data_IF_521986109667
#
_entry.id   IF_521986109667
#
_cell.length_a   1.000
_cell.length_b   1.000
_cell.length_c   1.000
_cell.angle_alpha   90.00
_cell.angle_beta   90.00
_cell.angle_gamma   90.00
#
_symmetry.space_group_name_H-M   'P 1'
#
loop_
_entity.id
_entity.type
_entity.pdbx_description
1 polymer ?
#
# COMPACT_ATOMS: atom_id res chain seq x y z
N UNK A 1 41.98 -26.15 -10.00
CA UNK A 1 40.90 -26.74 -11.39
C UNK A 1 39.56 -26.45 -10.82
N UNK A 2 39.17 -25.28 -11.88
CA UNK A 2 38.56 -24.29 -11.08
C UNK A 2 36.66 -25.41 -11.60
N UNK A 3 35.45 -25.16 -10.46
CA UNK A 3 34.20 -25.26 -10.63
C UNK A 3 32.95 -24.40 -10.99
N UNK A 4 32.33 -24.56 -11.95
CA UNK A 4 31.47 -23.41 -12.28
C UNK A 4 30.31 -22.96 -11.38
N UNK A 5 30.23 -21.67 -10.99
CA UNK A 5 28.28 -21.86 -11.42
C UNK A 5 27.65 -21.25 -10.23
N UNK A 6 27.82 -20.85 -8.78
CA UNK A 6 27.18 -21.01 -7.49
C UNK A 6 26.76 -19.47 -7.48
N UNK A 7 25.77 -18.84 -7.49
CA UNK A 7 25.23 -17.74 -7.17
C UNK A 7 25.63 -17.67 -5.60
N UNK A 8 25.74 -16.10 -5.16
CA UNK A 8 26.40 -16.02 -3.72
C UNK A 8 25.02 -16.16 -3.22
N UNK A 9 24.93 -17.63 -2.21
CA UNK A 9 23.71 -17.58 -1.34
C UNK A 9 24.41 -16.47 -0.31
N UNK A 10 23.41 -15.09 -0.30
CA UNK A 10 23.24 -14.39 0.89
C UNK A 10 22.88 -14.99 1.89
N UNK A 11 23.59 -14.81 2.67
CA UNK A 11 23.22 -15.58 3.94
C UNK A 11 22.03 -14.56 4.84
N UNK A 12 20.67 -15.37 4.93
CA UNK A 12 19.28 -14.51 5.19
C UNK A 12 19.43 -14.72 6.51
N UNK A 13 19.70 -13.80 7.41
CA UNK A 13 19.87 -13.90 8.35
C UNK A 13 17.83 -13.37 8.76
N UNK A 14 17.09 -14.44 10.15
CA UNK A 14 16.32 -13.63 10.41
C UNK A 14 15.79 -12.66 10.10
N UNK A 15 14.92 -11.97 9.44
CA UNK A 15 14.40 -10.81 8.60
C UNK A 15 15.31 -10.49 7.31
N UNK A 16 15.68 -10.87 6.73
CA UNK A 16 16.26 -10.11 5.39
C UNK A 16 15.18 -11.25 4.43
N UNK A 17 14.16 -10.40 3.53
CA UNK A 17 13.10 -10.53 2.73
C UNK A 17 14.15 -10.42 1.55
N UNK A 18 14.52 -11.81 0.93
CA UNK A 18 14.96 -12.08 -0.16
C UNK A 18 14.73 -11.17 -1.15
N UNK A 19 15.53 -10.13 -2.10
CA UNK A 19 14.96 -8.86 -3.13
C UNK A 19 15.17 -9.69 -4.26
N UNK A 20 14.31 -10.26 -5.07
CA UNK A 20 14.35 -11.22 -6.63
C UNK A 20 14.51 -9.52 -7.40
N UNK A 21 15.09 -10.38 -8.38
CA UNK A 21 15.44 -9.57 -9.92
C UNK A 21 13.84 -8.99 -10.43
N UNK A 22 12.75 -9.70 -10.27
CA UNK A 22 11.34 -9.67 -10.54
C UNK A 22 11.28 -8.33 -10.38
N UNK A 23 10.01 -7.10 -11.22
CA UNK A 23 9.78 -6.02 -10.87
C UNK A 23 8.20 -6.90 -10.96
N UNK A 24 7.63 -5.56 -10.03
CA UNK A 24 6.23 -5.25 -10.33
C UNK A 24 5.76 -4.01 -9.74
N UNK A 25 4.87 -3.36 -11.00
CA UNK A 25 4.30 -1.85 -10.78
C UNK A 25 3.09 -1.79 -9.97
N UNK A 26 2.75 -1.16 -8.73
CA UNK A 26 1.79 -0.68 -7.72
C UNK A 26 1.44 0.61 -8.21
N UNK A 27 0.12 0.20 -8.73
CA UNK A 27 -0.78 1.90 -9.04
C UNK A 27 -1.43 2.13 -7.99
N UNK A 28 -1.60 3.46 -7.65
CA UNK A 28 -2.31 3.95 -6.09
C UNK A 28 -3.60 4.35 -6.78
N UNK A 29 -4.87 4.33 -6.22
CA UNK A 29 -6.06 4.57 -6.93
C UNK A 29 -6.89 5.01 -5.33
N UNK A 30 -7.15 6.58 -5.02
CA UNK A 30 -7.92 7.28 -4.17
C UNK A 30 -8.96 7.55 -4.28
N UNK A 31 -9.91 7.35 -3.72
CA UNK A 31 -11.54 7.37 -3.64
C UNK A 31 -11.98 8.23 -2.18
N UNK A 32 -12.94 8.93 -2.22
CA UNK A 32 -13.61 8.85 -1.04
C UNK A 32 -15.01 9.02 -1.45
N UNK A 33 -15.80 8.14 -0.32
CA UNK A 33 -17.61 8.48 0.07
C UNK A 33 -17.70 9.70 0.06
N UNK A 34 -18.77 10.05 -0.74
CA UNK A 34 -19.90 11.12 -1.30
C UNK A 34 -20.36 11.65 0.13
N UNK A 35 -20.36 11.34 1.63
CA UNK A 35 -20.77 11.52 2.61
C UNK A 35 -19.22 12.57 3.60
N UNK A 36 -18.45 11.96 2.87
CA UNK A 36 -17.07 12.83 3.44
C UNK A 36 -16.83 13.63 2.76
N UNK A 37 -16.44 15.00 2.77
CA UNK A 37 -16.82 15.99 2.08
C UNK A 37 -14.83 16.60 2.40
N UNK A 38 -13.68 15.48 1.74
CA UNK A 38 -12.51 15.30 1.73
C UNK A 38 -12.44 15.60 0.48
N UNK A 39 -10.69 16.03 0.06
CA UNK A 39 -9.83 15.81 -1.00
C UNK A 39 -8.95 14.19 -0.35
N UNK A 40 -9.06 13.31 -0.96
CA UNK A 40 -7.69 12.52 -0.56
C UNK A 40 -7.08 11.81 -2.06
N UNK A 41 -5.59 12.14 -1.85
CA UNK A 41 -5.33 12.45 -3.26
C UNK A 41 -3.52 11.34 -2.90
N UNK A 42 -3.40 10.61 -3.87
CA UNK A 42 -1.40 9.82 -3.78
C UNK A 42 -1.09 10.77 -4.53
N UNK A 43 0.09 10.84 -3.86
CA UNK A 43 1.28 11.70 -4.23
C UNK A 43 2.43 11.42 -5.38
N UNK A 44 1.84 9.49 -5.88
CA UNK A 44 2.48 8.88 -7.02
C UNK A 44 1.59 8.47 -7.01
N UNK A 45 1.21 8.06 -8.55
CA UNK A 45 0.66 7.60 -9.20
C UNK A 45 0.60 6.20 -9.67
N UNK A 46 2.37 5.56 -9.31
CA UNK A 46 2.59 4.18 -9.23
C UNK A 46 4.08 4.39 -8.61
N UNK A 47 4.41 3.29 -8.47
CA UNK A 47 5.67 2.55 -8.18
C UNK A 47 5.82 1.24 -8.01
N UNK A 48 7.42 1.04 -8.92
CA UNK A 48 7.41 0.33 -9.64
C UNK A 48 8.58 -1.09 -8.26
N UNK A 49 8.70 -1.83 -7.87
CA UNK A 49 9.51 -2.47 -7.01
C UNK A 49 9.70 -4.03 -7.59
N UNK A 50 11.08 -4.34 -6.71
CA UNK A 50 11.46 -5.49 -6.82
C UNK A 50 10.49 -6.27 -5.74
N UNK A 51 10.73 -7.47 -6.02
CA UNK A 51 9.69 -8.49 -4.69
C UNK A 51 11.09 -8.30 -3.84
N UNK A 52 10.17 -8.56 -2.71
CA UNK A 52 11.19 -8.42 -0.91
C UNK A 52 11.95 -6.87 -0.91
N UNK A 53 11.47 -5.52 -1.94
CA UNK A 53 11.59 -5.04 -1.63
C UNK A 53 10.55 -3.67 -1.04
N UNK A 54 11.39 -3.38 0.25
CA UNK A 54 10.40 -2.21 0.94
C UNK A 54 10.19 -1.18 0.39
N UNK A 55 9.27 -0.31 -0.18
CA UNK A 55 8.57 1.16 -0.93
C UNK A 55 8.02 1.84 0.22
N UNK A 56 7.96 3.06 0.39
CA UNK A 56 7.00 4.08 0.65
C UNK A 56 6.22 4.77 -0.02
N UNK A 57 5.03 4.74 -0.29
CA UNK A 57 3.71 5.54 -0.55
C UNK A 57 3.50 6.70 0.05
N UNK A 58 3.03 7.50 -0.58
CA UNK A 58 2.64 8.77 0.03
C UNK A 58 1.14 9.19 -0.21
N UNK A 59 0.44 9.67 0.48
CA UNK A 59 -1.12 9.88 0.53
C UNK A 59 -1.59 11.55 1.35
N UNK A 60 -2.46 12.73 0.76
CA UNK A 60 -2.54 13.68 1.41
C UNK A 60 -3.78 13.34 1.38
N UNK A 61 -4.59 14.03 2.88
CA UNK A 61 -5.89 14.18 2.91
C UNK A 61 -6.19 15.63 3.12
N UNK A 62 -6.80 15.95 2.82
CA UNK A 62 -8.09 17.62 3.51
C UNK A 62 -9.46 17.68 3.56
N UNK A 63 -9.72 17.80 4.56
CA UNK A 63 -10.94 18.40 4.63
C UNK A 63 -11.27 19.65 3.64
N UNK A 64 -12.50 19.67 3.25
CA UNK A 64 -13.13 20.84 2.62
C UNK A 64 -13.89 21.63 3.05
N UNK A 65 -14.74 20.83 4.64
CA UNK A 65 -15.88 21.34 5.04
C UNK A 65 -15.50 22.42 6.20
N UNK A 66 -16.86 22.75 6.68
CA UNK A 66 -16.46 24.17 7.59
C UNK A 66 -16.41 23.83 8.84
N UNK A 67 -16.16 22.47 9.31
CA UNK A 67 -16.93 22.04 10.71
C UNK A 67 -15.63 20.51 10.37
N UNK A 68 -15.52 19.83 11.98
CA UNK A 68 -14.79 18.80 12.28
C UNK A 68 -15.28 17.82 11.57
N UNK A 69 -14.38 16.79 11.16
CA UNK A 69 -14.70 15.52 10.66
C UNK A 69 -14.04 14.43 10.93
N UNK A 70 -14.05 13.17 10.81
CA UNK A 70 -13.76 11.91 11.26
C UNK A 70 -14.26 10.94 10.33
N UNK A 71 -12.73 10.69 9.73
CA UNK A 71 -13.08 9.36 8.57
C UNK A 71 -12.23 8.12 8.94
N UNK A 72 -12.38 7.47 8.33
CA UNK A 72 -11.96 6.11 8.27
C UNK A 72 -11.64 5.06 7.17
N UNK A 73 -10.60 4.54 6.54
CA UNK A 73 -10.40 4.33 5.10
C UNK A 73 -10.15 2.94 5.10
N UNK A 74 -10.70 2.48 4.43
CA UNK A 74 -10.48 0.92 4.14
C UNK A 74 -9.50 0.98 2.34
N UNK A 75 -9.35 -0.32 2.42
CA UNK A 75 -8.53 -0.56 1.70
C UNK A 75 -8.55 -1.88 0.60
N UNK A 76 -8.09 -2.09 -0.27
CA UNK A 76 -8.53 -3.55 -1.11
C UNK A 76 -7.27 -3.20 -2.29
N UNK A 77 -6.88 -5.21 -2.74
CA UNK A 77 -5.75 -4.98 -3.41
C UNK A 77 -6.13 -5.74 -4.74
N UNK A 78 -5.96 -5.33 -5.94
CA UNK A 78 -6.12 -6.02 -7.43
C UNK A 78 -5.40 -6.16 -8.30
N UNK A 79 -4.83 -7.78 -8.90
CA UNK A 79 -5.56 -8.89 -9.06
C UNK A 79 -5.85 -9.42 -7.10
N UNK A 80 -7.07 -10.14 -6.79
CA UNK A 80 -6.97 -11.01 -5.77
C UNK A 80 -6.39 -11.79 -5.34
N UNK A 81 -5.45 -12.27 -6.26
CA UNK A 81 -4.65 -13.31 -5.84
C UNK A 81 -3.45 -12.84 -5.54
N UNK A 82 -2.80 -11.60 -6.13
CA UNK A 82 -1.41 -10.43 -5.45
C UNK A 82 -2.19 -9.57 -4.13
N UNK A 83 -2.90 -10.03 -3.67
CA UNK A 83 -3.29 -9.35 -2.15
C UNK A 83 -2.94 -9.82 -1.32
N UNK A 84 -2.49 -11.71 -1.43
CA UNK A 84 -2.07 -12.47 0.02
C UNK A 84 -0.71 -12.05 -0.14
N UNK A 85 0.29 -11.68 -1.10
CA UNK A 85 1.62 -11.39 -1.34
C UNK A 85 2.07 -9.53 -1.09
N UNK A 86 0.87 -9.25 -0.85
CA UNK A 86 1.27 -7.63 -0.51
C UNK A 86 1.52 -7.40 0.82
N UNK A 87 2.56 -7.41 1.02
CA UNK A 87 2.69 -6.97 3.04
C UNK A 87 2.36 -5.92 3.62
N UNK A 88 1.90 -5.15 4.19
CA UNK A 88 1.28 -4.36 4.64
C UNK A 88 2.17 -3.80 5.97
N UNK A 89 2.92 -3.14 6.49
CA UNK A 89 3.94 -3.59 7.59
C UNK A 89 3.36 -2.47 8.86
N UNK A 90 2.64 -1.39 7.78
CA UNK A 90 2.21 0.16 8.55
C UNK A 90 0.62 0.34 7.71
N UNK A 91 -0.42 0.00 8.32
CA UNK A 91 -1.69 0.51 8.15
C UNK A 91 -2.43 2.04 8.77
N UNK A 92 -2.40 3.23 8.16
CA UNK A 92 -3.47 3.80 8.92
C UNK A 92 -5.03 3.73 8.50
N UNK A 93 -4.93 2.69 8.15
CA UNK A 93 -6.64 1.84 7.87
C UNK A 93 -7.60 1.55 8.83
N UNK A 94 -7.05 1.38 10.04
CA UNK A 94 -7.91 1.18 11.32
C UNK A 94 -7.56 2.37 12.38
N UNK A 95 -7.40 3.38 12.29
CA UNK A 95 -7.38 4.36 13.07
C UNK A 95 -8.30 5.86 12.36
N UNK A 96 -9.11 5.80 13.25
CA UNK A 96 -10.18 7.13 12.38
C UNK A 96 -9.23 8.64 12.70
N UNK A 97 -8.71 9.27 11.23
CA UNK A 97 -8.56 10.11 11.34
C UNK A 97 -9.53 11.19 11.31
N UNK A 98 -9.12 12.21 12.58
CA UNK A 98 -10.18 13.80 12.65
C UNK A 98 -9.39 14.79 12.06
N UNK A 99 -9.69 15.57 11.28
CA UNK A 99 -9.30 16.47 10.54
C UNK A 99 -10.31 17.97 10.82
N UNK A 100 -10.02 18.74 11.36
CA UNK A 100 -10.26 20.21 11.43
C UNK A 100 -10.63 20.69 10.41
N UNK A 101 -11.74 21.73 9.95
CA UNK A 101 -12.28 22.68 8.72
C UNK A 101 -10.34 22.96 8.10
N UNK A 102 -10.32 23.21 7.06
CA UNK A 102 -9.37 23.24 6.48
C UNK A 102 -7.90 22.17 6.31
N UNK A 103 -8.05 21.51 7.71
CA UNK A 103 -7.21 20.60 7.82
C UNK A 103 -6.05 19.58 6.81
N UNK A 104 -5.04 19.71 6.14
CA UNK A 104 -4.47 18.86 5.24
C UNK A 104 -3.66 17.66 6.27
N UNK A 105 -3.64 16.64 5.81
CA UNK A 105 -3.10 15.57 6.68
C UNK A 105 -2.25 14.63 5.64
N UNK A 106 -0.85 14.16 6.10
CA UNK A 106 -0.18 13.53 5.01
C UNK A 106 0.14 11.92 5.88
N UNK A 107 -0.11 10.59 4.89
CA UNK A 107 0.36 9.41 5.34
C UNK A 107 1.29 8.70 4.28
N UNK A 108 1.95 7.96 5.01
CA UNK A 108 3.17 7.47 4.56
C UNK A 108 3.00 5.80 4.50
N UNK A 109 2.44 4.75 3.63
CA UNK A 109 1.83 3.25 3.52
C UNK A 109 3.42 3.03 3.23
N UNK A 110 3.92 2.28 4.37
CA UNK A 110 5.03 1.22 3.82
C UNK A 110 4.72 -0.23 3.75
N UNK A 111 5.21 -1.01 2.49
CA UNK A 111 4.89 -2.24 1.80
C UNK A 111 5.86 -2.51 1.32
N UNK A 112 5.43 -4.21 0.77
CA UNK A 112 6.52 -5.06 0.22
C UNK A 112 5.44 -5.89 -0.46
N UNK A 113 6.78 -6.70 -1.61
CA UNK A 113 5.98 -7.73 -2.27
C UNK A 113 6.37 -8.95 -1.60
N UNK A 114 5.71 -9.69 -1.34
CA UNK A 114 6.26 -11.22 -0.67
C UNK A 114 6.93 -11.86 -1.95
N UNK A 115 8.53 -12.15 -1.99
CA UNK A 115 9.18 -13.05 -2.81
C UNK A 115 8.67 -14.15 -3.28
N UNK A 116 7.78 -14.96 -2.25
CA UNK A 116 6.83 -16.00 -2.90
C UNK A 116 6.27 -15.80 -4.04
N UNK A 117 5.60 -14.75 -4.29
CA UNK A 117 4.86 -14.49 -5.26
C UNK A 117 5.67 -15.11 -6.58
N UNK A 118 7.17 -15.16 -6.83
CA UNK A 118 7.85 -15.56 -8.05
C UNK A 118 7.68 -17.49 -8.13
N UNK A 119 7.13 -18.18 -7.32
CA UNK A 119 6.74 -19.41 -7.15
C UNK A 119 5.78 -20.33 -7.58
N UNK A 120 4.72 -18.90 -7.66
CA UNK A 120 3.38 -19.45 -8.03
C UNK A 120 2.94 -18.98 -9.48
N UNK A 121 2.63 -20.06 -10.49
CA UNK A 121 2.46 -20.09 -11.66
C UNK A 121 1.55 -19.13 -12.44
N UNK A 122 0.18 -19.14 -11.33
CA UNK A 122 -0.61 -17.86 -11.70
C UNK A 122 -0.38 -16.56 -11.94
N UNK A 123 0.61 -16.21 -11.60
CA UNK A 123 1.39 -15.13 -11.48
C UNK A 123 2.11 -14.19 -11.82
N UNK A 124 3.12 -15.30 -12.61
CA UNK A 124 3.97 -14.84 -13.67
C UNK A 124 3.38 -13.23 -14.65
N UNK A 125 2.17 -13.76 -14.79
CA UNK A 125 1.63 -12.59 -15.63
C UNK A 125 1.46 -11.21 -14.40
N UNK A 126 1.43 -11.65 -13.51
CA UNK A 126 0.97 -10.34 -12.59
C UNK A 126 2.24 -9.53 -12.64
N UNK A 127 2.20 -8.40 -13.73
CA UNK A 127 3.24 -7.20 -13.53
C UNK A 127 2.84 -5.98 -13.01
N UNK A 128 1.45 -5.86 -13.00
CA UNK A 128 0.33 -4.80 -11.90
C UNK A 128 -0.13 -4.80 -10.99
N UNK A 129 -0.28 -4.48 -10.44
CA UNK A 129 -1.22 -4.64 -9.05
C UNK A 129 -1.56 -2.93 -8.81
N UNK A 130 -2.80 -3.19 -8.38
CA UNK A 130 -3.60 -1.39 -7.90
C UNK A 130 -4.24 -1.68 -6.51
N UNK A 131 -3.70 -0.46 -5.72
CA UNK A 131 -3.89 -0.42 -4.32
C UNK A 131 -5.20 0.21 -4.00
N UNK A 132 -5.98 0.67 -3.95
CA UNK A 132 -7.29 1.28 -3.80
C UNK A 132 -7.15 1.49 -2.35
N UNK A 133 -7.61 2.49 -2.25
CA UNK A 133 -8.00 3.13 -1.05
C UNK A 133 -9.37 4.18 -1.17
N UNK A 134 -10.07 3.98 0.20
CA UNK A 134 -11.61 4.45 0.40
C UNK A 134 -11.76 5.07 1.68
N UNK A 135 -11.69 6.52 1.74
CA UNK A 135 -11.92 7.16 3.01
C UNK A 135 -13.83 7.39 2.97
N UNK A 136 -14.19 7.00 4.27
CA UNK A 136 -15.36 6.78 4.86
C UNK A 136 -15.60 7.84 5.77
N UNK A 137 -16.70 8.53 6.13
CA UNK A 137 -17.46 8.77 7.63
C UNK A 137 -17.86 8.23 8.04
N UNK A 138 -16.50 8.88 9.60
CA UNK A 138 -17.38 8.10 10.61
C UNK A 138 -18.14 8.85 11.16
N UNK A 139 -19.46 8.63 11.43
CA UNK A 139 -20.75 9.10 12.52
C UNK A 139 -20.36 8.61 13.47
N UNK A 140 -19.48 9.92 14.66
CA UNK A 140 -19.71 9.18 15.93
C UNK A 140 -21.05 8.89 16.58
N UNK A 141 -21.41 8.08 16.85
CA UNK A 141 -22.52 7.68 17.41
C UNK A 141 -22.57 8.26 18.95
N UNK A 142 -23.67 9.50 18.97
CA UNK A 142 -23.95 9.77 20.34
C UNK A 142 -24.39 8.79 21.64
N UNK A 143 -23.56 7.99 21.94
CA UNK A 143 -24.30 7.52 22.95
C UNK A 143 -24.75 8.33 24.43
#
# INVERSE_FOLDING_TARGET
MTGYGGTPMTNAREGDVPILARTVTVGFNTDVHSDLPWSFTSLQKHITLRLGERKLAFFEAKNLSNHTLTGTSTFNVTPHKAGSFFIKTKCFCYENQKLKPNETMRFAVSFYLDPALVNEDDMDEVKNIILSYTFFQVKEDKI
#
